data_IF_228819312319
#
_entry.id   IF_228819312319
#
_cell.length_a   1.000
_cell.length_b   1.000
_cell.length_c   1.000
_cell.angle_alpha   90.00
_cell.angle_beta   90.00
_cell.angle_gamma   90.00
#
_symmetry.space_group_name_H-M   'P 1'
#
loop_
_entity.id
_entity.type
_entity.pdbx_description
1 polymer ?
#
# COMPACT_ATOMS: atom_id res chain seq x y z
N UNK A 1 -6.98 9.23 -26.81
CA UNK A 1 -7.13 7.86 -27.22
C UNK A 1 -7.40 7.35 -25.79
N UNK A 2 -8.55 6.56 -26.51
CA UNK A 2 -9.47 5.44 -25.10
C UNK A 2 -8.67 4.95 -24.48
N UNK A 3 -8.54 5.34 -23.10
CA UNK A 3 -7.86 4.06 -22.35
C UNK A 3 -8.60 2.34 -22.73
N UNK A 4 -8.35 1.53 -22.99
CA UNK A 4 -9.16 -0.01 -23.40
C UNK A 4 -8.90 -0.64 -22.23
N UNK A 5 -10.10 -0.31 -21.22
CA UNK A 5 -10.48 -1.68 -20.36
C UNK A 5 -10.26 -2.86 -20.60
N UNK A 6 -9.23 -3.53 -20.58
CA UNK A 6 -8.88 -4.88 -21.25
C UNK A 6 -10.24 -5.83 -20.00
N UNK A 7 -11.04 -6.06 -20.84
CA UNK A 7 -12.48 -7.07 -20.24
C UNK A 7 -11.53 -8.29 -20.82
N UNK A 8 -10.80 -9.00 -19.62
CA UNK A 8 -11.12 -10.28 -19.71
C UNK A 8 -11.60 -11.19 -19.70
N UNK A 9 -12.47 -11.61 -19.87
CA UNK A 9 -13.95 -12.27 -19.23
C UNK A 9 -13.02 -13.66 -19.03
N UNK A 10 -12.61 -13.99 -17.70
CA UNK A 10 -11.78 -14.82 -17.60
C UNK A 10 -13.24 -15.78 -16.58
N UNK A 11 -13.81 -16.47 -17.05
CA UNK A 11 -14.60 -17.37 -16.65
C UNK A 11 -14.00 -17.67 -15.04
N UNK A 12 -14.46 -17.61 -14.31
CA UNK A 12 -13.95 -17.47 -12.28
C UNK A 12 -14.14 -19.65 -12.61
N UNK A 13 -13.48 -19.83 -12.04
CA UNK A 13 -13.58 -21.56 -11.71
C UNK A 13 -14.83 -21.55 -10.33
N UNK A 14 -15.37 -22.78 -10.52
CA UNK A 14 -16.49 -22.51 -9.63
C UNK A 14 -16.31 -22.92 -7.75
N UNK A 15 -14.89 -23.13 -7.49
CA UNK A 15 -15.00 -22.77 -6.31
C UNK A 15 -14.07 -21.74 -5.85
N UNK A 16 -13.70 -20.43 -6.57
CA UNK A 16 -13.15 -19.49 -6.29
C UNK A 16 -13.74 -18.98 -4.50
N UNK A 17 -14.70 -18.79 -4.73
CA UNK A 17 -15.36 -18.84 -2.97
C UNK A 17 -14.74 -20.18 -1.72
N UNK A 18 -14.40 -21.19 -2.18
CA UNK A 18 -13.42 -22.21 -1.36
C UNK A 18 -12.08 -21.10 -0.75
N UNK A 19 -12.63 -20.36 0.40
CA UNK A 19 -11.35 -20.34 1.37
C UNK A 19 -10.43 -21.31 2.13
N UNK A 20 -10.47 -22.81 1.39
CA UNK A 20 -9.79 -23.86 1.55
C UNK A 20 -8.76 -23.69 0.40
N UNK A 21 -8.69 -23.44 -0.49
CA UNK A 21 -7.70 -23.22 -1.70
C UNK A 21 -7.58 -22.09 -2.17
N UNK A 22 -8.29 -20.85 -1.44
CA UNK A 22 -8.07 -19.44 -1.99
C UNK A 22 -7.92 -18.97 -0.76
N UNK A 23 -7.44 -17.48 -0.86
CA UNK A 23 -7.48 -16.40 0.32
C UNK A 23 -7.09 -15.17 -0.93
N UNK A 24 -7.90 -14.39 -0.38
CA UNK A 24 -8.54 -13.59 -0.59
C UNK A 24 -7.09 -12.44 -0.25
N UNK A 25 -6.58 -11.83 -1.12
CA UNK A 25 -5.75 -10.66 -0.89
C UNK A 25 -6.54 -8.83 -0.12
N UNK A 26 -5.79 -8.99 0.51
CA UNK A 26 -5.98 -7.81 1.68
C UNK A 26 -5.91 -6.41 0.74
N UNK A 27 -6.63 -5.78 0.92
CA UNK A 27 -6.55 -3.92 0.23
C UNK A 27 -5.42 -2.96 1.10
N UNK A 28 -5.21 -2.37 0.80
CA UNK A 28 -4.27 -1.42 1.22
C UNK A 28 -4.21 -1.26 3.05
N UNK A 29 -5.84 -0.93 2.71
CA UNK A 29 -6.25 -0.48 3.97
C UNK A 29 -6.38 -1.23 5.06
N UNK A 30 -6.29 -2.91 5.24
CA UNK A 30 -6.49 -4.02 5.74
C UNK A 30 -5.20 -4.26 6.25
N UNK A 31 -3.73 -3.36 5.58
CA UNK A 31 -2.46 -3.40 5.65
C UNK A 31 -2.33 -2.38 6.85
N UNK A 32 -2.62 -1.45 7.15
CA UNK A 32 -2.65 0.16 7.52
C UNK A 32 -1.56 0.64 6.29
N UNK A 33 -1.71 0.45 5.01
CA UNK A 33 -0.71 1.03 4.10
C UNK A 33 -1.36 2.59 3.00
N UNK A 34 -2.53 2.76 4.05
CA UNK A 34 -2.99 4.23 3.41
C UNK A 34 -2.70 5.41 4.72
N UNK A 35 -3.63 6.03 5.28
CA UNK A 35 -3.46 7.32 6.32
C UNK A 35 -2.26 6.57 7.55
N UNK A 36 -2.25 5.75 7.87
CA UNK A 36 -1.69 5.04 9.08
C UNK A 36 -0.28 5.01 8.85
N UNK A 37 0.35 4.63 7.79
CA UNK A 37 1.65 4.65 6.91
C UNK A 37 2.49 5.87 6.98
N UNK A 38 1.01 6.97 6.32
CA UNK A 38 1.41 8.45 5.80
C UNK A 38 1.70 8.80 7.50
N UNK A 39 1.34 8.62 8.55
CA UNK A 39 1.36 9.18 9.61
C UNK A 39 2.82 8.89 10.18
N UNK A 40 2.73 7.41 10.30
CA UNK A 40 4.43 6.73 10.44
C UNK A 40 5.38 7.24 9.89
N UNK A 41 5.58 7.84 8.41
CA UNK A 41 6.39 8.32 7.86
C UNK A 41 6.73 9.80 8.10
N UNK A 42 5.76 10.85 9.20
CA UNK A 42 5.93 12.22 9.36
C UNK A 42 6.62 11.86 10.89
N UNK A 43 6.00 10.85 11.36
CA UNK A 43 6.59 10.48 13.06
C UNK A 43 7.75 10.47 13.05
N UNK A 44 8.28 9.71 12.03
CA UNK A 44 9.53 8.85 11.87
C UNK A 44 11.13 10.03 11.30
N UNK A 45 10.34 11.00 10.02
CA UNK A 45 11.15 11.67 9.26
C UNK A 45 10.76 13.11 9.26
N UNK A 46 9.69 13.25 10.06
CA UNK A 46 9.04 15.02 10.06
C UNK A 46 8.31 14.80 11.11
N UNK A 47 8.64 14.56 12.41
CA UNK A 47 8.22 14.77 13.49
C UNK A 47 7.65 16.46 13.63
N UNK A 48 8.22 17.42 13.75
CA UNK A 48 7.73 18.66 13.75
C UNK A 48 6.33 19.44 12.96
N UNK A 49 5.90 18.20 11.60
CA UNK A 49 5.23 18.73 11.07
C UNK A 49 4.27 17.42 11.35
N UNK A 50 4.21 16.68 12.10
CA UNK A 50 3.34 15.49 12.67
C UNK A 50 1.54 16.32 12.93
N UNK A 51 1.84 17.11 13.50
CA UNK A 51 0.13 17.55 14.31
C UNK A 51 -0.41 18.55 12.62
N UNK A 52 0.80 19.01 11.74
CA UNK A 52 0.22 19.36 10.27
C UNK A 52 -0.44 18.12 9.51
N UNK A 53 0.20 17.00 9.92
CA UNK A 53 0.05 15.60 8.88
C UNK A 53 -1.48 15.39 9.20
N UNK A 54 -1.25 15.07 10.42
CA UNK A 54 -2.75 14.20 11.28
C UNK A 54 -4.04 15.18 10.87
N UNK A 55 -3.68 16.72 10.97
CA UNK A 55 -4.70 17.89 10.15
C UNK A 55 -5.77 17.58 9.28
N UNK A 56 -4.17 17.20 7.92
CA UNK A 56 -4.83 16.96 6.65
C UNK A 56 -5.79 15.72 6.33
N UNK A 57 -5.23 15.00 7.37
CA UNK A 57 -6.37 13.52 6.82
C UNK A 57 -7.55 14.18 7.54
N UNK A 58 -7.72 14.71 8.12
CA UNK A 58 -9.57 15.60 8.60
C UNK A 58 -10.40 15.49 7.51
N UNK A 59 -9.28 16.49 6.40
CA UNK A 59 -10.24 16.83 5.24
C UNK A 59 -10.04 16.03 3.90
N UNK A 60 -10.96 16.35 3.21
CA UNK A 60 -11.53 15.68 1.76
C UNK A 60 -10.15 15.62 0.67
N UNK A 61 -9.00 16.93 0.99
CA UNK A 61 -8.02 17.45 0.16
C UNK A 61 -6.58 16.57 0.68
N UNK A 62 -6.65 15.84 1.80
CA UNK A 62 -5.93 15.45 2.70
C UNK A 62 -4.54 14.88 1.87
N UNK A 63 -4.57 14.04 0.85
CA UNK A 63 -3.58 13.34 0.02
C UNK A 63 -2.72 14.73 -1.04
N UNK A 64 -3.34 15.63 -1.15
CA UNK A 64 -3.02 16.79 -1.95
C UNK A 64 -2.44 17.71 -0.93
N UNK A 65 -2.78 17.86 0.52
CA UNK A 65 -1.89 18.78 1.40
C UNK A 65 -0.45 17.96 2.03
N UNK A 66 -1.20 16.83 1.83
CA UNK A 66 0.03 15.76 2.22
C UNK A 66 0.94 16.05 1.28
N UNK A 67 1.07 16.02 -0.03
CA UNK A 67 2.17 15.97 -1.16
C UNK A 67 2.79 17.02 -1.17
N UNK A 68 2.18 18.10 -0.83
CA UNK A 68 2.30 19.89 -0.64
C UNK A 68 3.36 19.78 -0.06
N UNK A 69 2.90 19.41 1.68
CA UNK A 69 4.11 19.06 2.68
C UNK A 69 5.43 18.33 2.26
N UNK A 70 5.29 17.33 1.68
CA UNK A 70 6.49 16.32 1.16
C UNK A 70 7.25 16.97 0.16
N UNK A 71 6.61 17.58 -0.64
CA UNK A 71 7.52 18.26 -1.95
C UNK A 71 7.97 19.82 -1.21
N UNK A 72 7.83 20.57 -0.23
CA UNK A 72 8.17 21.86 0.55
C UNK A 72 9.68 20.99 1.05
N UNK A 73 9.37 19.89 1.80
CA UNK A 73 10.59 19.40 2.64
C UNK A 73 11.58 18.63 1.92
N UNK A 74 11.25 18.58 0.67
CA UNK A 74 12.06 17.83 -0.38
C UNK A 74 12.19 16.31 -0.02
N UNK A 75 10.71 15.75 0.63
CA UNK A 75 11.09 14.44 1.17
C UNK A 75 10.13 13.16 0.24
N UNK A 76 9.50 13.55 -0.98
CA UNK A 76 8.73 12.70 -1.74
C UNK A 76 9.61 11.54 -2.27
N UNK A 77 10.77 11.91 -2.72
CA UNK A 77 11.70 10.01 -2.94
C UNK A 77 11.80 9.31 -1.70
N UNK A 78 12.00 9.85 -0.56
CA UNK A 78 12.09 9.62 1.16
C UNK A 78 10.93 8.57 1.03
N UNK A 79 9.95 9.20 0.87
CA UNK A 79 8.10 8.44 0.82
C UNK A 79 8.40 7.36 0.69
N UNK A 80 8.78 7.11 -1.41
CA UNK A 80 8.30 6.28 -2.20
C UNK A 80 8.91 5.35 -1.68
N UNK A 81 10.34 5.20 -1.17
CA UNK A 81 11.50 4.49 -0.34
C UNK A 81 10.56 3.95 1.01
N UNK A 82 10.10 4.32 1.61
CA UNK A 82 9.68 3.81 2.83
C UNK A 82 8.35 3.03 2.73
N UNK A 83 7.68 4.11 1.81
CA UNK A 83 6.19 3.12 1.28
C UNK A 83 6.25 1.71 0.75
N UNK A 84 7.13 1.53 -0.60
CA UNK A 84 7.87 0.38 -0.74
C UNK A 84 8.32 -0.45 -0.03
N UNK A 85 9.04 -0.45 1.21
CA UNK A 85 9.50 -1.49 2.08
C UNK A 85 8.65 -1.73 3.36
N UNK A 86 7.53 -0.69 3.54
CA UNK A 86 6.22 -1.27 3.91
C UNK A 86 5.52 -2.08 3.38
N UNK A 87 5.59 -1.74 2.31
CA UNK A 87 4.22 -2.41 1.48
C UNK A 87 5.03 -3.93 1.27
N UNK A 88 6.45 -4.08 0.73
CA UNK A 88 6.71 -5.36 0.68
C UNK A 88 7.01 -6.31 2.44
N UNK A 89 7.09 -5.75 3.71
CA UNK A 89 7.00 -5.91 4.86
C UNK A 89 5.56 -5.90 5.13
N UNK A 90 4.41 -5.54 4.78
CA UNK A 90 3.59 -5.96 5.23
C UNK A 90 2.85 -6.90 4.33
N UNK A 91 3.04 -7.76 3.12
CA UNK A 91 2.59 -8.58 2.49
C UNK A 91 3.27 -9.97 2.96
N UNK A 92 4.49 -9.61 3.06
CA UNK A 92 5.27 -10.53 4.00
C UNK A 92 4.57 -11.20 5.07
N UNK A 93 4.62 -10.24 6.28
CA UNK A 93 3.73 -11.01 7.26
C UNK A 93 2.43 -11.47 6.90
N UNK A 94 1.74 -10.72 6.00
CA UNK A 94 0.43 -11.37 5.66
C UNK A 94 0.31 -12.40 4.98
N UNK A 95 1.43 -12.75 4.37
CA UNK A 95 1.35 -14.35 3.82
C UNK A 95 2.01 -14.97 4.54
N UNK A 96 2.48 -15.10 5.83
CA UNK A 96 3.29 -15.87 6.62
C UNK A 96 1.68 -16.35 8.03
N UNK A 97 0.73 -15.15 7.96
CA UNK A 97 -0.35 -15.54 8.97
C UNK A 97 -0.93 -16.35 8.07
N UNK A 98 -1.08 -16.60 6.76
CA UNK A 98 -2.05 -17.49 5.69
C UNK A 98 -1.62 -18.60 5.44
N UNK A 99 -0.18 -18.50 6.19
CA UNK A 99 0.82 -20.08 5.72
C UNK A 99 1.07 -19.98 4.42
N UNK A 100 1.41 -18.84 3.85
CA UNK A 100 1.93 -18.68 2.64
C UNK A 100 3.53 -18.75 2.12
N UNK A 101 3.78 -19.45 1.93
CA UNK A 101 5.04 -19.75 1.53
C UNK A 101 6.01 -18.79 -0.25
N UNK A 102 6.72 -17.79 0.27
CA UNK A 102 7.13 -16.65 -0.48
C UNK A 102 8.04 -17.45 -0.88
N UNK A 103 8.17 -17.51 -2.25
CA UNK A 103 9.96 -17.83 -3.16
C UNK A 103 10.05 -17.01 -3.94
N UNK A 104 11.21 -16.78 -3.92
CA UNK A 104 11.80 -15.59 -4.81
C UNK A 104 11.66 -16.17 -6.41
N UNK A 105 11.27 -15.05 -7.20
CA UNK A 105 10.52 -15.23 -8.56
C UNK A 105 11.91 -15.09 -9.15
N UNK A 106 12.34 -16.38 -9.51
CA UNK A 106 13.67 -16.62 -10.57
C UNK A 106 13.22 -16.27 -11.76
N UNK A 107 13.46 -14.96 -12.26
CA UNK A 107 13.69 -15.02 -13.98
C UNK A 107 14.85 -15.87 -14.61
N UNK A 108 13.97 -17.09 -14.91
CA UNK A 108 14.66 -18.31 -15.77
C UNK A 108 15.69 -17.47 -17.00
N UNK A 109 16.78 -18.41 -16.97
CA UNK A 109 17.32 -18.19 -18.27
C UNK A 109 17.14 -17.58 -19.18
#
# INVERSE_FOLDING_TARGET
MSSSSIEVEEELSEDIEDGSIYVAVPSKRDLDLERDLALRFVEQYLPESYESAYGFFRSRDAYAQFKALLDRMNRLQHRYEFEKTAVEAALRAWSEENGLQLKPYRLGP
#
